data_IF_502519729816
#
_entry.id   IF_502519729816
#
_cell.length_a   1.000
_cell.length_b   1.000
_cell.length_c   1.000
_cell.angle_alpha   90.00
_cell.angle_beta   90.00
_cell.angle_gamma   90.00
#
_symmetry.space_group_name_H-M   'P 1'
#
loop_
_entity.id
_entity.type
_entity.pdbx_description
1 polymer ?
#
# COMPACT_ATOMS: atom_id res chain seq x y z
N UNK A 1 21.76 7.96 -4.05
CA UNK A 1 20.48 7.34 -4.07
C UNK A 1 20.13 7.71 -5.37
N UNK A 2 19.27 6.86 -6.08
CA UNK A 2 18.17 7.62 -7.16
C UNK A 2 17.08 8.34 -6.79
N UNK A 3 16.89 9.64 -6.84
CA UNK A 3 15.73 10.46 -6.25
C UNK A 3 14.41 9.98 -6.61
N UNK A 4 13.84 8.54 -5.97
CA UNK A 4 12.50 8.31 -6.52
C UNK A 4 11.67 9.26 -6.21
N UNK A 5 11.47 10.59 -5.70
CA UNK A 5 10.67 11.35 -5.63
C UNK A 5 11.23 12.76 -6.40
N UNK A 6 12.23 11.99 -7.76
CA UNK A 6 12.01 13.71 -9.11
C UNK A 6 10.95 13.87 -9.86
N UNK A 7 10.09 12.58 -10.02
CA UNK A 7 8.65 12.55 -10.85
C UNK A 7 7.55 12.75 -9.31
N UNK A 8 6.58 12.78 -9.61
CA UNK A 8 5.32 11.96 -8.69
C UNK A 8 5.18 10.65 -9.46
N UNK A 9 4.84 9.54 -8.83
CA UNK A 9 4.44 8.42 -9.23
C UNK A 9 3.08 8.55 -9.73
N UNK A 10 2.94 7.74 -10.22
CA UNK A 10 1.93 6.76 -11.25
C UNK A 10 1.83 5.43 -11.75
N UNK A 11 1.21 5.21 -10.38
CA UNK A 11 1.53 3.35 -10.32
C UNK A 11 0.25 2.44 -10.20
N UNK A 12 0.20 1.59 -10.20
CA UNK A 12 -1.10 0.94 -9.99
C UNK A 12 -0.44 -0.54 -9.18
N UNK A 13 -1.55 -1.55 -8.20
CA UNK A 13 -1.32 -2.50 -7.50
C UNK A 13 -1.39 -3.84 -8.50
N UNK A 14 -0.77 -4.50 -8.35
CA UNK A 14 -0.68 -6.06 -9.63
C UNK A 14 -0.67 -7.09 -8.06
N UNK A 15 -1.07 -8.40 -8.53
CA UNK A 15 -0.74 -9.41 -7.67
C UNK A 15 -1.21 -9.65 -6.66
N UNK A 16 -2.39 -8.69 -6.21
CA UNK A 16 -3.11 -8.93 -4.64
C UNK A 16 -3.87 -10.39 -5.29
N UNK A 17 -3.51 -11.27 -4.15
CA UNK A 17 -3.96 -12.79 -3.79
C UNK A 17 -3.55 -13.50 -5.02
N UNK A 18 -2.74 -13.27 -5.87
CA UNK A 18 -1.91 -14.12 -6.61
C UNK A 18 -1.75 -15.25 -6.54
N UNK A 19 -1.82 -16.32 -6.88
CA UNK A 19 -1.21 -17.98 -6.46
C UNK A 19 0.01 -18.18 -6.71
N UNK A 20 0.29 -18.95 -6.32
CA UNK A 20 1.63 -19.96 -6.28
C UNK A 20 2.05 -20.17 -7.88
N UNK A 21 2.72 -20.02 -8.62
CA UNK A 21 3.09 -20.06 -10.01
C UNK A 21 2.27 -19.14 -10.75
N UNK A 22 1.57 -18.29 -10.21
CA UNK A 22 0.85 -17.02 -11.38
C UNK A 22 2.23 -16.45 -11.80
N UNK A 23 2.60 -15.66 -11.25
CA UNK A 23 3.86 -14.67 -11.78
C UNK A 23 4.59 -15.64 -12.61
N UNK A 24 4.92 -16.78 -12.40
CA UNK A 24 5.75 -17.69 -13.83
C UNK A 24 4.96 -17.82 -15.10
N UNK A 25 3.37 -17.48 -15.14
CA UNK A 25 2.55 -17.58 -16.52
C UNK A 25 3.17 -16.42 -17.78
N UNK A 26 2.72 -16.83 -18.76
CA UNK A 26 2.78 -15.63 -19.43
C UNK A 26 1.49 -14.72 -19.59
N UNK A 27 0.48 -14.99 -19.04
CA UNK A 27 -0.57 -13.89 -18.98
C UNK A 27 -0.05 -13.35 -17.60
N UNK A 28 0.35 -13.34 -16.47
CA UNK A 28 1.09 -12.58 -16.02
C UNK A 28 2.04 -11.62 -16.31
N UNK A 29 2.95 -12.22 -17.68
CA UNK A 29 3.69 -11.17 -18.35
C UNK A 29 3.19 -10.71 -19.30
N UNK A 30 2.41 -10.67 -19.64
CA UNK A 30 0.86 -9.75 -20.55
C UNK A 30 0.14 -8.77 -19.60
N UNK A 31 -0.11 -8.98 -18.62
CA UNK A 31 -0.45 -8.14 -17.75
C UNK A 31 0.55 -7.43 -16.88
N UNK A 32 1.71 -7.53 -17.11
CA UNK A 32 3.14 -6.57 -16.52
C UNK A 32 3.47 -5.86 -17.93
N UNK A 33 3.06 -6.41 -19.27
CA UNK A 33 3.38 -5.54 -20.28
C UNK A 33 1.64 -4.74 -20.72
N UNK A 34 0.97 -4.66 -20.17
CA UNK A 34 -0.22 -3.93 -20.64
C UNK A 34 -0.15 -2.76 -19.50
N UNK A 35 0.61 -3.31 -18.09
CA UNK A 35 0.50 -2.08 -17.10
C UNK A 35 1.73 -0.98 -17.79
N UNK A 36 2.83 -1.68 -18.81
CA UNK A 36 3.26 -0.51 -19.08
C UNK A 36 2.88 0.20 -20.25
N UNK A 37 2.26 -0.82 -21.27
CA UNK A 37 1.40 0.39 -22.47
C UNK A 37 0.23 1.29 -21.44
N UNK A 38 -0.02 1.28 -20.60
CA UNK A 38 -1.18 2.26 -19.82
C UNK A 38 -0.63 3.75 -19.48
N UNK A 39 0.96 3.55 -19.44
CA UNK A 39 1.04 4.66 -18.95
C UNK A 39 1.60 4.86 -17.44
N UNK A 40 1.52 3.72 -16.32
CA UNK A 40 2.08 3.65 -15.28
C UNK A 40 3.61 3.37 -15.79
N UNK A 41 4.18 3.74 -14.35
CA UNK A 41 5.96 3.91 -14.51
C UNK A 41 5.98 3.03 -13.24
N UNK A 42 5.03 3.10 -12.33
CA UNK A 42 5.38 2.59 -11.22
C UNK A 42 3.98 0.84 -11.08
N UNK A 43 4.76 0.15 -10.26
CA UNK A 43 3.91 -1.15 -9.86
C UNK A 43 4.44 -1.56 -8.53
N UNK A 44 3.09 -1.35 -7.50
CA UNK A 44 3.17 -2.26 -6.13
C UNK A 44 2.94 -3.92 -6.63
N UNK A 45 4.01 -4.44 -6.73
CA UNK A 45 3.62 -5.90 -6.49
C UNK A 45 3.52 -6.47 -5.23
N UNK A 46 2.17 -6.80 -4.99
CA UNK A 46 1.98 -7.30 -4.00
C UNK A 46 2.32 -9.15 -4.03
N UNK A 47 2.61 -9.39 -2.37
CA UNK A 47 2.73 -10.69 -2.19
C UNK A 47 1.89 -10.93 -1.19
N UNK A 48 1.07 -11.66 -1.22
CA UNK A 48 -0.12 -12.10 -0.12
C UNK A 48 0.09 -12.92 1.19
N UNK A 49 0.45 -12.71 2.31
CA UNK A 49 0.76 -13.74 3.32
C UNK A 49 -0.22 -13.61 4.08
N UNK A 50 -0.43 -14.53 4.84
CA UNK A 50 -1.99 -14.83 5.63
C UNK A 50 -1.47 -15.25 7.46
N UNK A 51 -2.44 -15.04 8.25
CA UNK A 51 -2.52 -15.48 9.07
C UNK A 51 -4.30 -15.89 9.04
N UNK A 52 -4.34 -17.15 10.66
CA UNK A 52 -5.67 -17.47 10.48
C UNK A 52 -6.79 -16.96 10.51
N UNK A 53 -6.76 -15.83 12.00
CA UNK A 53 -7.72 -14.94 12.26
C UNK A 53 -7.45 -13.79 12.60
N UNK A 54 -7.73 -12.38 12.83
CA UNK A 54 -7.60 -11.36 13.14
C UNK A 54 -6.82 -11.76 14.67
N UNK A 55 -6.60 -12.71 15.41
CA UNK A 55 -5.63 -12.52 16.62
C UNK A 55 -4.69 -13.87 16.34
N UNK A 56 -4.86 -14.29 15.49
CA UNK A 56 -3.78 -15.28 15.03
C UNK A 56 -2.26 -14.24 15.34
N UNK A 57 -1.35 -15.26 16.04
CA UNK A 57 0.18 -14.36 16.49
C UNK A 57 1.04 -14.96 14.75
N UNK A 58 0.79 -16.08 14.27
CA UNK A 58 1.57 -16.49 13.26
C UNK A 58 1.45 -15.96 12.27
N UNK A 59 2.20 -15.51 11.31
CA UNK A 59 2.01 -14.87 9.94
C UNK A 59 2.95 -16.21 9.39
N UNK A 60 2.21 -16.46 8.10
CA UNK A 60 3.02 -17.84 7.35
C UNK A 60 2.55 -17.72 5.49
N UNK A 61 3.36 -18.15 4.63
CA UNK A 61 3.48 -18.38 3.08
C UNK A 61 2.23 -19.41 3.45
N UNK A 62 1.12 -19.13 2.70
CA UNK A 62 0.39 -20.65 2.09
C UNK A 62 0.84 -20.90 0.94
N UNK A 63 1.09 -22.45 0.85
CA UNK A 63 1.43 -23.22 0.47
C UNK A 63 0.90 -23.43 -1.62
N UNK A 64 -0.27 -22.77 -1.33
CA UNK A 64 -1.05 -22.79 -2.76
C UNK A 64 -1.44 -21.26 -3.08
N UNK A 65 -1.70 -20.15 -1.54
CA UNK A 65 -2.21 -19.22 -1.82
C UNK A 65 -1.28 -18.08 -1.86
N UNK A 66 -0.03 -18.12 -1.26
CA UNK A 66 1.42 -17.03 -1.27
C UNK A 66 2.21 -17.74 -2.79
N UNK A 67 2.79 -16.48 -3.90
CA UNK A 67 3.29 -16.56 -4.63
C UNK A 67 4.96 -17.61 -3.89
N UNK A 68 5.61 -17.73 -4.58
CA UNK A 68 6.73 -18.57 -3.93
C UNK A 68 7.92 -17.46 -4.45
N UNK A 69 9.26 -17.66 -3.76
CA UNK A 69 10.07 -16.43 -4.10
C UNK A 69 10.55 -16.50 -5.07
N UNK A 70 10.64 -17.53 -5.35
CA UNK A 70 11.73 -17.38 -6.87
C UNK A 70 10.56 -16.73 -7.91
N UNK A 71 9.01 -16.77 -8.50
CA UNK A 71 8.58 -16.03 -9.32
C UNK A 71 8.62 -14.79 -8.90
N UNK A 72 8.57 -14.36 -7.36
CA UNK A 72 8.40 -13.13 -7.37
C UNK A 72 9.77 -11.97 -7.85
N UNK A 73 11.06 -13.06 -7.32
CA UNK A 73 12.02 -12.26 -7.77
C UNK A 73 12.19 -11.85 -9.39
N UNK A 74 11.50 -13.32 -10.33
CA UNK A 74 11.65 -13.10 -11.06
C UNK A 74 10.44 -12.00 -11.91
N UNK A 75 9.41 -12.19 -11.38
CA UNK A 75 8.39 -10.63 -11.70
C UNK A 75 9.28 -9.51 -11.80
N UNK A 76 9.74 -9.36 -10.39
CA UNK A 76 10.53 -7.89 -10.13
C UNK A 76 11.47 -7.82 -11.19
N UNK A 77 12.33 -8.59 -11.72
CA UNK A 77 13.66 -8.47 -12.88
C UNK A 77 12.67 -8.13 -14.20
N UNK A 78 11.32 -8.94 -14.37
CA UNK A 78 10.46 -8.87 -15.40
C UNK A 78 9.80 -7.38 -15.57
N UNK A 79 9.46 -6.90 -14.63
CA UNK A 79 8.59 -5.41 -14.60
C UNK A 79 10.01 -4.50 -14.72
N UNK A 80 11.21 -4.29 -14.10
CA UNK A 80 12.60 -4.02 -14.06
C UNK A 80 13.06 -3.90 -15.72
N UNK A 81 12.52 -4.80 -16.93
CA UNK A 81 13.22 -5.21 -18.18
C UNK A 81 12.21 -4.38 -19.01
N UNK A 82 10.86 -4.64 -18.62
CA UNK A 82 9.83 -2.93 -19.22
C UNK A 82 10.25 -1.53 -18.91
N UNK A 83 11.16 -1.25 -17.83
CA UNK A 83 11.47 -0.02 -17.96
C UNK A 83 10.33 0.50 -16.50
N UNK A 84 9.59 -0.44 -15.74
CA UNK A 84 9.16 -0.29 -14.39
C UNK A 84 9.57 -0.22 -13.42
N UNK A 85 8.99 0.56 -12.59
CA UNK A 85 9.61 0.68 -11.02
C UNK A 85 8.82 -0.14 -9.86
N UNK A 86 9.60 -1.14 -8.95
CA UNK A 86 8.79 -1.65 -8.32
C UNK A 86 8.82 -1.13 -6.79
N UNK A 87 7.13 -1.12 -6.28
CA UNK A 87 7.32 -1.24 -4.71
C UNK A 87 6.83 -2.90 -4.45
N UNK A 88 7.76 -3.17 -3.80
CA UNK A 88 7.50 -4.76 -3.03
C UNK A 88 6.46 -4.15 -1.74
N UNK A 89 5.25 -5.01 -1.48
CA UNK A 89 4.09 -4.90 -0.56
C UNK A 89 3.93 -6.58 -0.44
N UNK A 90 4.85 -6.77 0.98
CA UNK A 90 4.01 -8.57 1.22
C UNK A 90 2.73 -7.72 2.07
N UNK A 91 2.03 -8.01 2.03
CA UNK A 91 0.55 -7.56 2.38
C UNK A 91 -0.41 -8.73 3.23
N UNK A 92 -0.62 -8.78 4.70
CA UNK A 92 -1.35 -9.53 5.77
C UNK A 92 -2.72 -9.77 5.20
N UNK A 93 -3.27 -11.14 5.05
CA UNK A 93 -4.71 -11.46 4.62
C UNK A 93 -5.07 -12.42 5.97
N UNK A 94 -6.36 -12.52 6.33
CA UNK A 94 -6.86 -13.70 7.08
C UNK A 94 -7.54 -15.04 6.05
N UNK A 95 -7.36 -16.13 6.57
CA UNK A 95 -8.10 -17.20 6.24
C UNK A 95 -9.30 -17.20 6.37
N UNK A 96 -9.59 -16.64 7.59
CA UNK A 96 -11.24 -16.62 7.68
C UNK A 96 -12.19 -15.73 7.09
N UNK A 97 -11.34 -14.58 6.52
CA UNK A 97 -12.01 -13.56 5.51
C UNK A 97 -12.38 -12.73 6.53
N UNK A 98 -12.01 -12.38 8.25
CA UNK A 98 -12.24 -11.36 9.02
C UNK A 98 -11.37 -10.00 8.20
N UNK A 99 -10.44 -10.26 7.19
CA UNK A 99 -9.54 -9.22 6.57
C UNK A 99 -8.59 -8.51 7.85
N UNK A 100 -7.43 -8.02 7.25
CA UNK A 100 -6.46 -6.95 8.48
C UNK A 100 -6.55 -6.37 9.00
N UNK A 101 -7.99 -5.43 8.43
CA UNK A 101 -8.26 -4.10 8.96
C UNK A 101 -8.41 -4.59 10.71
N UNK A 102 -9.20 -6.01 11.07
CA UNK A 102 -9.60 -6.16 12.14
C UNK A 102 -8.33 -6.86 13.22
N UNK A 103 -7.11 -6.94 12.55
CA UNK A 103 -6.18 -7.62 13.57
C UNK A 103 -5.80 -6.18 14.67
N UNK A 104 -5.92 -7.12 15.81
CA UNK A 104 -6.14 -6.18 16.92
C UNK A 104 -5.61 -6.97 18.11
N UNK A 105 -5.05 -6.11 19.12
CA UNK A 105 -4.35 -7.52 20.54
C UNK A 105 -4.88 -6.37 21.84
N UNK A 106 -4.94 -6.81 22.33
CA UNK A 106 -5.26 -5.71 23.95
C UNK A 106 -3.82 -5.13 23.95
N UNK A 107 -3.75 -3.86 25.07
CA UNK A 107 -2.55 -3.14 25.19
C UNK A 107 -2.40 -4.05 26.41
N UNK A 108 -0.61 -4.28 26.17
CA UNK A 108 -0.16 -4.69 27.15
C UNK A 108 -0.23 -4.10 28.33
N UNK A 109 -0.95 -4.75 29.86
CA UNK A 109 -0.85 -4.39 30.84
C UNK A 109 1.02 -3.77 31.55
N UNK A 110 0.50 -2.60 31.66
CA UNK A 110 1.96 -1.81 31.69
C UNK A 110 1.85 -2.03 32.95
N UNK A 111 0.91 -2.33 33.99
CA UNK A 111 0.87 -2.32 35.28
C UNK A 111 1.81 -2.67 36.55
N UNK A 112 2.69 -3.53 35.84
CA UNK A 112 3.56 -4.23 36.51
C UNK A 112 3.39 -5.37 37.25
N UNK A 113 1.83 -5.71 36.93
CA UNK A 113 1.75 -7.20 37.24
C UNK A 113 2.65 -8.52 36.48
N UNK A 114 3.40 -8.41 35.79
CA UNK A 114 4.12 -9.48 34.86
C UNK A 114 5.14 -9.69 35.37
N UNK A 115 5.34 -10.97 35.22
CA UNK A 115 6.91 -11.78 35.98
C UNK A 115 7.53 -11.58 34.48
N UNK A 116 8.33 -10.63 35.13
CA UNK A 116 9.86 -10.33 33.53
C UNK A 116 10.27 -11.47 33.52
N UNK A 117 10.15 -11.37 31.92
CA UNK A 117 10.70 -12.90 30.77
C UNK A 117 10.06 -13.94 31.26
N UNK A 118 8.62 -14.23 31.81
CA UNK A 118 8.18 -15.51 32.12
C UNK A 118 7.05 -15.54 30.96
N UNK A 119 6.23 -14.35 31.11
CA UNK A 119 5.10 -14.79 29.80
C UNK A 119 5.07 -13.42 28.49
N UNK A 120 5.08 -13.75 27.49
CA UNK A 120 5.17 -13.40 25.74
C UNK A 120 3.38 -12.96 25.59
N UNK A 121 3.50 -11.81 25.34
CA UNK A 121 2.43 -11.62 24.93
C UNK A 121 1.49 -11.83 24.06
N UNK A 122 0.86 -12.01 23.24
CA UNK A 122 0.23 -12.25 21.95
C UNK A 122 0.47 -11.68 20.85
N UNK A 123 0.78 -10.14 21.40
CA UNK A 123 0.82 -8.55 20.68
C UNK A 123 2.30 -8.98 20.36
N UNK A 124 2.94 -9.30 21.65
CA UNK A 124 4.84 -9.78 20.96
C UNK A 124 5.13 -10.39 20.69
N UNK A 125 4.13 -11.60 20.71
CA UNK A 125 4.16 -12.86 19.28
C UNK A 125 4.04 -12.77 18.23
N UNK A 126 3.04 -11.65 17.93
CA UNK A 126 2.39 -11.15 16.59
C UNK A 126 3.48 -10.00 16.33
N UNK A 127 3.83 -8.96 16.76
CA UNK A 127 4.90 -8.82 16.47
C UNK A 127 6.62 -9.35 15.98
N UNK A 128 6.79 -10.07 17.03
CA UNK A 128 7.91 -10.91 16.38
C UNK A 128 7.63 -11.69 15.05
N UNK A 129 6.58 -12.25 14.75
CA UNK A 129 5.82 -12.48 13.64
C UNK A 129 6.26 -11.97 12.31
N UNK A 130 5.65 -10.94 12.79
CA UNK A 130 5.28 -9.79 11.59
C UNK A 130 7.06 -9.26 10.87
N UNK A 131 8.29 -9.00 12.33
CA UNK A 131 9.04 -8.57 11.99
C UNK A 131 9.92 -9.59 11.12
N UNK A 132 10.01 -11.00 11.82
CA UNK A 132 10.63 -11.70 10.49
C UNK A 132 9.86 -11.99 9.41
N UNK A 133 8.67 -11.74 9.25
CA UNK A 133 8.10 -11.95 7.53
C UNK A 133 8.64 -10.10 7.13
N UNK A 134 8.66 -9.30 7.91
CA UNK A 134 9.07 -8.08 7.25
C UNK A 134 10.98 -8.15 7.06
N UNK A 135 11.54 -8.67 7.55
CA UNK A 135 12.73 -8.77 7.27
C UNK A 135 13.21 -9.68 6.11
N UNK A 136 12.30 -10.73 6.06
CA UNK A 136 12.65 -11.95 4.90
C UNK A 136 11.98 -11.36 3.75
N UNK A 137 11.13 -10.46 3.80
CA UNK A 137 10.67 -9.91 2.02
C UNK A 137 11.74 -8.34 2.24
N UNK A 138 11.70 -7.89 2.62
CA UNK A 138 13.24 -6.81 3.18
C UNK A 138 14.29 -7.19 2.23
N UNK A 139 14.63 -8.30 2.50
CA UNK A 139 15.95 -9.26 1.74
C UNK A 139 15.63 -9.34 0.48
N UNK A 140 14.55 -10.10 -0.10
CA UNK A 140 14.11 -10.01 -1.18
C UNK A 140 14.27 -8.71 -2.12
N UNK A 141 13.77 -7.65 -1.35
CA UNK A 141 13.11 -6.21 -2.09
C UNK A 141 15.27 -6.00 -2.48
N UNK A 142 15.85 -5.90 -1.39
CA UNK A 142 16.96 -5.66 -1.51
C UNK A 142 18.04 -6.18 -2.62
N UNK A 143 18.14 -8.06 -2.85
CA UNK A 143 18.52 -9.09 -3.72
C UNK A 143 17.82 -8.34 -4.86
N UNK A 144 16.73 -7.87 -5.34
CA UNK A 144 15.78 -7.88 -6.82
C UNK A 144 16.10 -6.19 -7.14
N UNK A 145 16.58 -5.35 -6.20
CA UNK A 145 16.23 -4.08 -6.55
C UNK A 145 15.39 -3.24 -6.33
N UNK A 146 14.08 -3.81 -6.07
CA UNK A 146 12.64 -3.22 -5.54
C UNK A 146 13.48 -1.93 -5.15
N UNK A 147 12.91 -1.12 -5.83
CA UNK A 147 12.83 0.91 -5.59
C UNK A 147 12.58 1.09 -3.84
N UNK A 148 11.41 0.17 -3.45
CA UNK A 148 10.69 0.58 -2.62
C UNK A 148 9.94 -0.69 -2.04
N UNK A 149 10.43 -0.74 -0.15
CA UNK A 149 9.35 -1.72 0.41
C UNK A 149 8.58 -1.13 1.27
N UNK A 150 7.53 -1.76 1.35
CA UNK A 150 6.16 -1.30 2.19
C UNK A 150 6.10 -2.50 3.04
N UNK A 151 6.11 -1.98 4.31
CA UNK A 151 5.91 -2.87 5.24
C UNK A 151 4.41 -3.63 5.35
N UNK A 152 3.44 -3.30 4.87
CA UNK A 152 2.16 -4.07 5.13
C UNK A 152 1.41 -2.55 4.68
N UNK A 153 -0.22 -2.98 4.27
CA UNK A 153 -1.38 -1.98 3.98
C UNK A 153 -2.26 -2.10 5.35
N UNK A 154 -2.48 -1.11 6.06
CA UNK A 154 -4.05 -1.35 6.87
C UNK A 154 -3.90 -2.08 8.40
N UNK A 155 -2.66 -2.18 8.86
CA UNK A 155 -2.58 -2.58 9.75
C UNK A 155 -2.92 -1.53 11.06
N UNK A 156 -3.83 -0.39 11.12
CA UNK A 156 -4.40 0.56 11.41
C UNK A 156 -4.32 0.95 13.04
N UNK A 157 -5.05 -0.37 13.68
CA UNK A 157 -4.97 -0.70 14.99
C UNK A 157 -3.99 -0.79 15.82
N UNK A 158 -2.90 -1.31 14.93
CA UNK A 158 -1.67 -1.67 15.53
C UNK A 158 -1.06 -0.55 15.60
N UNK A 159 -1.14 0.56 15.11
CA UNK A 159 -0.09 2.00 14.70
C UNK A 159 0.12 2.59 16.10
N UNK A 160 -0.20 2.64 17.57
CA UNK A 160 0.03 2.95 18.39
C UNK A 160 0.84 1.97 19.01
N UNK A 161 1.53 1.45 18.64
CA UNK A 161 2.87 0.12 19.32
C UNK A 161 3.81 0.63 18.67
N UNK A 162 4.29 2.04 19.18
CA UNK A 162 5.34 2.52 18.41
C UNK A 162 6.94 1.98 18.97
N UNK A 163 7.19 1.29 20.06
CA UNK A 163 8.56 0.68 20.37
C UNK A 163 8.74 -0.90 19.38
N UNK A 164 7.23 -1.73 19.28
CA UNK A 164 7.11 -2.64 18.27
C UNK A 164 7.51 -2.17 16.85
N UNK A 165 6.96 -0.88 16.04
CA UNK A 165 7.40 -0.39 15.30
C UNK A 165 8.58 -0.47 14.59
N UNK A 166 9.54 0.70 15.37
CA UNK A 166 10.64 1.18 15.85
C UNK A 166 11.20 0.25 15.58
N UNK A 167 11.42 -0.65 16.42
CA UNK A 167 12.30 -2.30 15.96
C UNK A 167 11.95 -2.74 15.70
N UNK A 168 11.24 -3.33 14.65
CA UNK A 168 10.69 -3.68 13.38
C UNK A 168 11.92 -3.23 12.30
N UNK A 169 11.33 -1.99 12.20
CA UNK A 169 12.30 -0.85 10.67
C UNK A 169 13.12 -0.68 11.36
N UNK A 170 14.29 -1.07 12.61
CA UNK A 170 15.79 -1.03 12.78
C UNK A 170 16.34 -2.20 11.84
N UNK A 171 15.38 -3.30 12.12
CA UNK A 171 15.90 -4.83 11.74
C UNK A 171 15.86 -5.06 10.07
N UNK A 172 14.08 -4.36 9.53
CA UNK A 172 14.04 -4.08 8.40
C UNK A 172 15.72 -3.61 7.63
N UNK A 173 15.71 -2.15 7.85
CA UNK A 173 16.67 -0.96 7.62
C UNK A 173 18.28 -1.57 7.62
N UNK A 174 18.66 -2.85 8.55
CA UNK A 174 19.86 -3.48 8.58
C UNK A 174 19.93 -4.38 7.36
N UNK A 175 18.71 -4.49 6.68
CA UNK A 175 19.05 -5.57 5.56
C UNK A 175 18.37 -4.89 4.54
N UNK A 176 17.36 -3.99 4.14
CA UNK A 176 17.19 -3.03 2.90
C UNK A 176 17.98 -1.98 3.15
N UNK A 177 18.11 -1.48 1.99
CA UNK A 177 18.78 0.08 1.60
C UNK A 177 18.42 1.04 1.45
N UNK A 178 17.26 0.65 -0.01
CA UNK A 178 16.58 1.62 -0.16
C UNK A 178 15.21 2.23 0.43
N UNK A 179 14.36 3.24 -0.08
CA UNK A 179 13.32 3.63 1.15
C UNK A 179 12.01 2.81 1.67
N UNK A 180 11.81 2.68 2.94
CA UNK A 180 10.69 2.07 3.59
C UNK A 180 9.35 3.33 3.93
N UNK A 181 8.22 2.48 4.07
CA UNK A 181 6.81 3.29 4.02
C UNK A 181 5.85 2.10 4.35
N UNK A 182 4.78 2.42 4.97
CA UNK A 182 3.75 1.41 5.22
C UNK A 182 2.40 2.59 5.15
N UNK A 183 1.34 1.65 4.60
CA UNK A 183 0.48 1.95 3.89
C UNK A 183 -0.78 1.83 4.93
N UNK A 184 -1.45 3.40 5.44
CA UNK A 184 -2.11 3.40 6.35
C UNK A 184 -3.74 3.76 5.77
N UNK A 185 -4.82 4.15 6.29
CA UNK A 185 -6.32 4.14 5.88
C UNK A 185 -6.36 5.63 6.41
N UNK A 186 -6.90 6.51 5.54
CA UNK A 186 -7.67 7.94 5.95
C UNK A 186 -8.81 7.91 5.87
N UNK A 187 -9.78 7.10 5.96
CA UNK A 187 -11.09 7.12 5.55
C UNK A 187 -11.95 6.21 6.69
N UNK A 188 -11.40 4.90 7.41
CA UNK A 188 -12.32 4.30 8.35
C UNK A 188 -11.87 4.60 9.68
N UNK A 189 -11.23 6.67 9.82
CA UNK A 189 -11.65 6.97 10.79
C UNK A 189 -10.69 6.46 12.47
N UNK A 190 -10.00 5.01 11.67
CA UNK A 190 -9.28 4.72 13.28
C UNK A 190 -8.04 5.10 13.27
N UNK A 191 -7.60 5.91 12.55
CA UNK A 191 -5.74 6.60 13.02
C UNK A 191 -6.87 8.13 13.03
N UNK A 192 -6.11 8.61 14.06
CA UNK A 192 -6.00 10.65 14.54
C UNK A 192 -4.70 10.82 14.25
N UNK A 193 -4.62 11.03 12.69
CA UNK A 193 -3.38 11.57 12.42
C UNK A 193 -2.96 12.71 13.16
N UNK A 194 -3.61 13.83 13.11
CA UNK A 194 -3.53 14.96 13.96
C UNK A 194 -2.77 14.60 15.16
N UNK A 195 -3.25 13.79 16.26
CA UNK A 195 -2.89 13.05 17.64
C UNK A 195 -1.44 12.67 17.01
N UNK A 196 -1.36 11.34 16.02
CA UNK A 196 -0.23 10.51 16.27
C UNK A 196 0.87 11.87 15.66
N UNK A 197 0.58 12.55 14.13
CA UNK A 197 1.67 13.62 14.03
C UNK A 197 2.10 14.57 14.99
N UNK A 198 1.63 14.97 16.27
CA UNK A 198 1.79 15.79 17.03
C UNK A 198 3.10 14.99 18.25
N UNK A 199 3.07 13.68 18.13
CA UNK A 199 4.53 13.20 18.83
C UNK A 199 5.44 13.14 17.51
N UNK A 200 6.37 13.71 17.74
CA UNK A 200 7.30 13.67 16.97
C UNK A 200 8.19 12.52 16.55
N UNK A 201 8.00 11.90 18.05
CA UNK A 201 8.87 10.52 18.18
C UNK A 201 8.09 9.10 17.67
N UNK A 202 6.65 9.28 17.15
CA UNK A 202 6.00 8.63 16.42
C UNK A 202 6.44 7.95 15.19
N UNK A 203 7.03 6.13 15.36
CA UNK A 203 7.66 5.20 14.06
C UNK A 203 7.28 5.75 12.71
N UNK A 204 6.11 6.80 12.47
CA UNK A 204 5.71 7.25 11.29
C UNK A 204 6.46 8.39 10.94
N UNK A 205 7.75 9.29 11.92
CA UNK A 205 8.90 9.94 11.53
C UNK A 205 9.79 8.82 11.36
N UNK A 206 9.84 7.40 11.54
CA UNK A 206 10.84 6.84 10.89
C UNK A 206 11.11 6.18 9.40
N UNK A 207 9.77 6.21 8.87
CA UNK A 207 9.31 6.11 7.98
C UNK A 207 9.95 7.39 6.44
N UNK A 208 10.57 6.99 5.18
CA UNK A 208 10.70 7.44 3.98
C UNK A 208 9.93 8.61 3.62
N UNK A 209 8.70 8.03 3.84
CA UNK A 209 7.28 8.66 3.40
C UNK A 209 6.00 8.18 3.97
N UNK A 210 5.17 8.76 3.92
CA UNK A 210 3.69 8.33 4.56
C UNK A 210 2.84 8.21 3.20
N UNK A 211 2.99 6.85 3.13
CA UNK A 211 1.37 6.01 2.60
C UNK A 211 -0.06 5.98 2.81
N UNK A 212 -0.56 6.22 1.87
CA UNK A 212 -1.93 6.57 2.53
C UNK A 212 -2.85 5.73 1.50
N UNK A 213 -3.73 5.12 2.47
CA UNK A 213 -4.99 4.50 1.58
C UNK A 213 -6.49 5.49 1.51
N UNK A 214 -6.81 5.43 0.51
CA UNK A 214 -7.69 6.91 0.21
C UNK A 214 -8.88 5.99 -0.69
N UNK A 215 -10.16 5.87 0.23
CA UNK A 215 -11.50 5.48 -0.43
C UNK A 215 -11.79 6.43 -0.30
N UNK A 216 -12.64 7.65 -0.62
CA UNK A 216 -13.35 8.61 -0.85
C UNK A 216 -14.88 8.32 -1.18
N UNK A 217 -14.96 7.68 -2.65
CA UNK A 217 -15.78 7.78 -3.43
C UNK A 217 -17.10 7.87 -2.78
N UNK A 218 -17.31 6.71 -1.88
CA UNK A 218 -18.48 7.43 -0.78
C UNK A 218 -19.30 8.38 0.07
N UNK A 219 -17.95 9.07 0.24
CA UNK A 219 -18.60 10.55 0.81
C UNK A 219 -18.62 11.69 -0.62
N UNK A 220 -18.54 11.12 -2.05
CA UNK A 220 -18.50 11.98 -2.91
C UNK A 220 -20.08 11.96 -3.55
N UNK A 221 -20.72 12.78 -3.48
CA UNK A 221 -21.97 12.66 -4.32
C UNK A 221 -22.22 13.42 -5.58
N UNK A 222 -21.14 14.52 -5.85
CA UNK A 222 -20.94 14.86 -7.14
C UNK A 222 -21.03 13.74 -8.11
N UNK A 223 -21.70 13.72 -9.46
CA UNK A 223 -21.78 13.22 -10.65
C UNK A 223 -20.68 13.28 -11.83
N UNK A 224 -20.27 14.80 -12.17
CA UNK A 224 -19.22 15.69 -13.30
C UNK A 224 -18.04 15.54 -12.38
N UNK A 225 -17.19 15.69 -13.04
CA UNK A 225 -15.82 16.12 -12.92
C UNK A 225 -15.64 17.24 -11.73
N UNK A 226 -15.93 18.05 -12.38
CA UNK A 226 -16.02 19.39 -11.44
C UNK A 226 -16.80 19.59 -9.98
N UNK A 227 -18.20 18.82 -10.48
CA UNK A 227 -18.78 18.65 -8.89
C UNK A 227 -18.24 17.65 -7.63
N UNK A 228 -17.50 16.54 -8.55
CA UNK A 228 -16.66 15.79 -7.83
C UNK A 228 -15.32 16.53 -7.19
N UNK A 229 -14.58 17.61 -7.91
CA UNK A 229 -13.79 18.48 -7.64
C UNK A 229 -13.61 19.10 -6.51
N UNK A 230 -15.13 19.40 -6.27
CA UNK A 230 -15.33 20.90 -5.27
C UNK A 230 -15.97 19.55 -4.17
N UNK A 231 -16.19 17.88 -4.22
CA UNK A 231 -16.07 16.74 -3.30
C UNK A 231 -15.08 16.44 -2.23
N UNK A 232 -13.74 16.89 -3.44
CA UNK A 232 -12.29 16.66 -2.67
C UNK A 232 -12.08 17.68 -1.80
N UNK A 233 -12.24 18.81 -1.91
CA UNK A 233 -11.87 20.26 -1.33
C UNK A 233 -11.40 19.98 -0.32
N UNK A 234 -12.58 19.67 0.76
CA UNK A 234 -12.69 19.21 2.05
C UNK A 234 -11.26 18.36 2.28
N UNK A 235 -11.43 17.00 1.14
CA UNK A 235 -10.06 16.32 1.89
C UNK A 235 -8.58 16.92 1.39
N UNK A 236 -8.47 17.70 0.39
CA UNK A 236 -7.31 18.48 -0.08
C UNK A 236 -6.98 19.00 1.21
N UNK A 237 -8.00 19.91 1.88
CA UNK A 237 -7.64 20.99 3.00
C UNK A 237 -7.03 19.59 4.52
N UNK A 238 -7.43 18.95 4.31
CA UNK A 238 -7.50 17.63 5.46
C UNK A 238 -5.44 17.49 5.22
N UNK A 239 -5.33 17.10 4.09
CA UNK A 239 -4.35 16.65 3.51
C UNK A 239 -3.15 17.36 3.51
N UNK A 240 -3.65 18.55 3.46
CA UNK A 240 -2.29 20.03 3.19
C UNK A 240 -1.83 19.60 4.68
N UNK A 241 -2.82 19.92 5.94
CA UNK A 241 -2.59 19.99 7.06
C UNK A 241 -1.52 18.93 7.54
N UNK A 242 -2.16 17.34 6.89
CA UNK A 242 -1.45 16.35 7.41
C UNK A 242 0.46 16.74 7.27
N UNK A 243 0.49 17.19 5.31
CA UNK A 243 1.43 16.94 4.68
C UNK A 243 2.56 18.42 5.67
N UNK A 244 1.92 19.17 6.54
CA UNK A 244 2.24 20.58 6.91
C UNK A 244 2.79 20.00 8.53
N UNK A 245 2.32 18.54 9.00
CA UNK A 245 2.83 18.23 10.35
C UNK A 245 3.64 17.23 9.92
N UNK A 246 3.74 16.72 8.95
CA UNK A 246 4.59 15.35 8.86
C UNK A 246 5.79 15.98 7.90
N UNK A 247 5.74 16.88 7.27
CA UNK A 247 6.89 17.37 7.12
C UNK A 247 7.88 16.60 5.76
N UNK A 248 7.40 15.32 5.41
CA UNK A 248 7.80 14.68 4.34
C UNK A 248 6.85 14.33 3.33
N UNK A 249 7.22 13.42 2.17
CA UNK A 249 6.32 13.16 1.03
C UNK A 249 5.53 12.24 1.56
N UNK A 250 4.01 13.01 0.94
CA UNK A 250 3.05 11.72 0.67
C UNK A 250 2.74 11.12 -0.15
N UNK A 251 2.24 10.09 -0.34
CA UNK A 251 1.71 9.13 -1.32
C UNK A 251 0.53 8.77 -1.04
N UNK A 252 -0.44 8.11 -2.36
CA UNK A 252 -1.32 7.40 -2.04
C UNK A 252 -0.83 5.86 -2.52
N UNK A 253 -0.73 5.71 -1.74
CA UNK A 253 -0.45 4.29 -2.17
C UNK A 253 -1.46 3.03 -2.66
N UNK A 254 -2.71 3.30 -2.08
CA UNK A 254 -3.89 2.85 -2.56
C UNK A 254 -5.22 4.01 -3.15
N UNK A 255 -5.54 3.78 -4.21
CA UNK A 255 -6.43 4.82 -4.50
C UNK A 255 -7.45 4.17 -5.65
N UNK A 256 -8.63 4.23 -5.21
CA UNK A 256 -9.91 3.88 -6.66
C UNK A 256 -11.04 4.17 -5.96
N UNK A 257 -11.64 3.82 -6.49
CA UNK A 257 -13.32 3.74 -6.23
C UNK A 257 -14.20 2.71 -6.75
N UNK A 258 -15.60 2.60 -6.01
CA UNK A 258 -16.68 1.36 -6.69
C UNK A 258 -17.56 2.72 -7.62
N UNK A 259 -17.57 2.52 -8.71
CA UNK A 259 -17.71 3.37 -9.51
C UNK A 259 -18.17 2.96 -11.06
N UNK A 260 -19.13 3.63 -11.66
CA UNK A 260 -19.35 3.40 -13.29
C UNK A 260 -18.47 3.36 -13.69
N UNK A 261 -17.53 2.80 -15.19
CA UNK A 261 -16.27 3.01 -15.92
C UNK A 261 -16.38 4.67 -15.94
N UNK A 262 -17.58 5.42 -16.90
CA UNK A 262 -17.06 6.73 -17.08
C UNK A 262 -16.91 7.72 -15.81
N UNK A 263 -17.80 7.28 -14.88
CA UNK A 263 -17.64 8.13 -13.27
C UNK A 263 -16.26 7.67 -12.83
N UNK A 264 -15.48 6.61 -12.62
CA UNK A 264 -14.26 6.12 -12.59
C UNK A 264 -13.25 7.27 -13.09
N UNK A 265 -13.23 7.19 -14.37
CA UNK A 265 -12.87 7.88 -14.89
C UNK A 265 -12.80 9.87 -14.46
N UNK A 266 -13.95 10.36 -14.59
CA UNK A 266 -14.41 11.36 -13.66
C UNK A 266 -13.77 11.65 -12.66
N UNK A 267 -14.15 10.87 -11.74
CA UNK A 267 -13.39 10.65 -10.16
C UNK A 267 -11.74 10.65 -10.01
N UNK A 268 -11.13 10.28 -11.26
CA UNK A 268 -9.81 9.80 -11.42
C UNK A 268 -8.95 11.31 -11.78
N UNK A 269 -9.97 11.91 -13.06
CA UNK A 269 -9.70 13.05 -13.58
C UNK A 269 -9.46 13.97 -12.62
N UNK A 270 -10.56 14.62 -11.47
CA UNK A 270 -10.63 15.47 -10.94
C UNK A 270 -10.22 14.94 -9.53
N UNK A 271 -9.24 14.14 -9.21
CA UNK A 271 -8.02 13.81 -8.57
C UNK A 271 -7.05 14.73 -8.71
N UNK A 272 -6.76 13.81 -10.02
CA UNK A 272 -5.49 14.17 -10.47
C UNK A 272 -5.11 15.40 -10.59
N UNK A 273 -6.49 16.44 -11.15
CA UNK A 273 -6.37 18.03 -11.46
C UNK A 273 -5.86 18.53 -10.19
N UNK A 274 -6.51 17.86 -9.24
CA UNK A 274 -6.38 18.82 -7.89
C UNK A 274 -5.22 18.88 -6.86
N UNK A 275 -4.76 17.45 -7.34
CA UNK A 275 -3.57 16.73 -6.31
C UNK A 275 -2.57 17.08 -6.63
N UNK A 276 -2.47 16.81 -8.19
CA UNK A 276 -0.85 17.07 -8.88
C UNK A 276 -0.21 18.83 -8.96
N UNK A 277 -0.79 19.33 -8.45
CA UNK A 277 -0.07 20.57 -7.74
C UNK A 277 0.22 20.69 -6.58
N UNK A 278 -0.08 20.07 -5.91
CA UNK A 278 0.14 20.26 -4.49
C UNK A 278 1.66 19.49 -4.15
N UNK A 279 2.50 20.14 -3.44
CA UNK A 279 4.25 20.08 -3.40
C UNK A 279 4.63 18.90 -2.53
N UNK A 280 3.62 18.86 -1.62
CA UNK A 280 3.93 17.53 -0.62
C UNK A 280 3.19 16.24 -1.34
N UNK A 281 2.32 16.35 -2.13
CA UNK A 281 2.35 14.81 -2.81
C UNK A 281 2.85 14.69 -3.82
N UNK A 282 3.22 13.56 -4.01
CA UNK A 282 4.41 12.59 -4.99
C UNK A 282 3.98 11.34 -5.53
N UNK A 283 2.43 11.32 -5.54
CA UNK A 283 1.80 9.89 -6.48
C UNK A 283 0.64 9.30 -6.08
N UNK A 284 0.00 8.47 -6.69
CA UNK A 284 -0.92 7.55 -6.92
C UNK A 284 -0.63 6.26 -7.00
N UNK A 285 -1.31 5.04 -6.61
CA UNK A 285 -1.24 3.89 -7.16
C UNK A 285 -2.55 3.47 -6.85
N UNK A 286 -2.89 3.13 -8.13
CA UNK A 286 -5.02 2.64 -8.36
C UNK A 286 -4.80 1.26 -8.03
N UNK A 287 -5.60 1.02 -6.96
CA UNK A 287 -6.28 0.02 -6.46
C UNK A 287 -7.30 -0.36 -7.57
N UNK A 288 -7.38 -2.01 -8.32
CA UNK A 288 -6.18 -2.18 -8.63
C UNK A 288 -6.15 -2.18 -10.53
N UNK A 289 -4.75 -3.18 -10.42
CA UNK A 289 -4.44 -3.70 -12.21
C UNK A 289 -5.66 -4.85 -12.54
N UNK A 290 -5.45 -5.87 -11.44
CA UNK A 290 -5.73 -6.99 -12.08
C UNK A 290 -6.71 -7.60 -10.51
N UNK A 291 -7.18 -8.96 -11.48
CA UNK A 291 -8.50 -9.45 -10.20
C UNK A 291 -7.96 -11.41 -10.12
N UNK A 292 -7.74 -11.40 -8.73
CA UNK A 292 -7.77 -12.75 -8.47
C UNK A 292 -8.55 -13.58 -7.43
N UNK A 293 -9.55 -14.17 -8.35
CA UNK A 293 -10.95 -14.43 -7.74
C UNK A 293 -10.42 -15.55 -6.66
N UNK A 294 -10.53 -15.47 -5.35
CA UNK A 294 -11.05 -16.13 -4.31
C UNK A 294 -12.25 -16.49 -3.80
N UNK A 295 -12.60 -17.71 -2.44
CA UNK A 295 -14.07 -17.52 -1.92
C UNK A 295 -14.42 -16.54 -1.16
N UNK A 296 -13.69 -15.30 -1.13
CA UNK A 296 -13.69 -13.64 -0.39
C UNK A 296 -13.98 -12.72 -1.24
N UNK A 297 -13.64 -13.09 -2.31
CA UNK A 297 -13.95 -12.07 -3.47
C UNK A 297 -15.53 -12.48 -4.01
N UNK A 298 -16.58 -11.78 -3.20
CA UNK A 298 -17.65 -11.80 -3.40
C UNK A 298 -18.21 -10.84 -4.68
N UNK A 299 -17.40 -9.65 -5.23
CA UNK A 299 -17.72 -9.21 -6.06
C UNK A 299 -17.86 -9.97 -7.49
N UNK A 300 -18.71 -10.00 -8.06
CA UNK A 300 -18.47 -10.65 -9.31
C UNK A 300 -18.52 -10.16 -10.77
N UNK A 301 -17.92 -8.32 -10.33
CA UNK A 301 -17.52 -7.86 -10.91
C UNK A 301 -16.50 -7.02 -10.44
N UNK A 302 -15.07 -7.19 -10.52
CA UNK A 302 -14.34 -6.09 -10.39
C UNK A 302 -14.39 -4.92 -10.45
N UNK A 303 -15.27 -4.30 -9.67
CA UNK A 303 -15.62 -2.40 -9.99
C UNK A 303 -14.54 -1.88 -9.27
N UNK A 304 -13.11 -2.40 -8.77
CA UNK A 304 -11.97 -1.79 -8.38
C UNK A 304 -10.85 -1.63 -9.57
N UNK A 305 -11.04 -2.30 -10.86
CA UNK A 305 -10.46 -2.57 -12.02
C UNK A 305 -9.95 -1.34 -12.90
N UNK A 306 -9.01 -0.89 -13.19
CA UNK A 306 -8.55 0.47 -14.02
C UNK A 306 -8.75 -0.24 -15.46
N UNK A 307 -8.21 -1.43 -15.78
CA UNK A 307 -7.75 -2.19 -17.10
C UNK A 307 -8.98 -2.28 -17.82
N UNK A 308 -8.80 -1.98 -19.09
CA UNK A 308 -9.78 -2.12 -19.87
C UNK A 308 -11.03 -0.79 -19.90
N UNK A 309 -10.91 0.44 -18.90
CA UNK A 309 -11.51 1.07 -18.86
C UNK A 309 -11.51 2.59 -18.98
N UNK A 310 -12.32 3.18 -19.21
CA UNK A 310 -11.82 4.89 -19.46
C UNK A 310 -10.76 5.54 -18.59
N UNK A 311 -10.97 5.18 -17.36
CA UNK A 311 -9.70 5.84 -16.57
C UNK A 311 -8.66 5.23 -16.77
N UNK A 312 -8.57 3.99 -17.46
CA UNK A 312 -6.99 3.59 -17.97
C UNK A 312 -6.36 4.35 -19.37
N UNK A 313 -7.19 5.12 -20.04
CA UNK A 313 -6.61 6.28 -21.07
C UNK A 313 -6.44 7.39 -20.23
N UNK A 314 -6.78 7.38 -18.88
CA UNK A 314 -5.88 9.11 -18.06
C UNK A 314 -4.81 9.16 -17.57
N UNK A 315 -4.29 7.66 -17.39
CA UNK A 315 -3.20 7.35 -17.23
C UNK A 315 -1.68 7.27 -17.96
N UNK A 316 -2.43 6.90 -19.28
CA UNK A 316 -1.43 7.30 -20.53
C UNK A 316 -1.42 8.71 -21.00
N UNK A 317 -2.33 9.90 -20.79
CA UNK A 317 -2.13 10.89 -21.07
C UNK A 317 -1.53 12.28 -20.10
N UNK A 318 -1.71 11.60 -18.76
CA UNK A 318 -1.03 12.00 -17.30
C UNK A 318 0.22 11.12 -17.46
N UNK A 319 1.21 10.14 -18.10
CA UNK A 319 2.41 9.91 -18.40
C UNK A 319 3.17 11.04 -19.05
N UNK A 320 2.51 11.94 -20.06
CA UNK A 320 3.22 12.33 -20.48
C UNK A 320 3.23 13.87 -20.26
N UNK A 321 2.42 14.50 -18.81
CA UNK A 321 2.66 15.59 -18.43
C UNK A 321 3.79 15.07 -17.46
N UNK A 322 4.39 16.83 -17.37
CA UNK A 322 5.09 17.25 -16.64
C UNK A 322 4.74 16.70 -14.96
N UNK A 323 5.47 15.87 -14.29
CA UNK A 323 5.74 15.41 -13.18
C UNK A 323 7.04 15.58 -12.29
N UNK A 324 7.57 16.45 -12.68
CA UNK A 324 8.63 16.99 -11.95
C UNK A 324 8.33 17.22 -10.64
N UNK A 325 9.45 16.86 -9.55
CA UNK A 325 9.11 17.93 -8.40
C UNK A 325 10.58 18.17 -8.02
N UNK A 326 10.58 19.53 -7.31
CA UNK A 326 11.68 20.54 -7.59
C UNK A 326 12.43 19.75 -5.78
#
# INVERSE_FOLDING_TARGET
>A
MNNIFSNWHLGVTFGFRAKNGWFSTEEAKMEARAIKESGADWVVLVVTVYQEHTYSVKQFKDFVMTPSDLEVMEMIDYLHSLGLKVQLRPMLETLDGSGRLGVWFPKEDLTGKRIPGLIRTELSDWFQSMTERAVYYAKIAEKTGAEIYCLDSELDRLVDYNNHWKNLLKQVRAVYSGPVTSCHTTHMGIIDYEKVLSDKNHWFYDLDFLSLSCYHSAKLTGITKEERKADFLPQLERFRKIAEMYGKPILFGEFGCKLSPEEQADYLAAFLELFSPEPWWYGVYWWKWDQHVDRTDNDGECIWLIKGRPAEKLYREWSNADRSRA
#
